data_IF_255228882264
#
_entry.id   IF_255228882264
#
_cell.length_a   1.000
_cell.length_b   1.000
_cell.length_c   1.000
_cell.angle_alpha   90.00
_cell.angle_beta   90.00
_cell.angle_gamma   90.00
#
_symmetry.space_group_name_H-M   'P 1'
#
loop_
_entity.id
_entity.type
_entity.pdbx_description
1 polymer ?
#
# COMPACT_ATOMS: atom_id res chain seq x y z
N UNK A 1 32.21 37.35 73.96
CA UNK A 1 31.62 36.17 75.15
C UNK A 1 30.98 35.05 73.66
N UNK A 2 31.98 34.19 74.00
CA UNK A 2 31.47 32.67 73.51
C UNK A 2 31.03 32.34 71.52
N UNK A 3 31.60 31.46 70.48
CA UNK A 3 32.49 30.46 70.96
C UNK A 3 33.06 30.07 69.61
N UNK A 4 34.09 29.80 68.75
CA UNK A 4 34.64 28.58 68.80
C UNK A 4 33.49 27.34 68.18
N UNK A 5 33.22 26.73 67.72
CA UNK A 5 33.79 25.50 67.02
C UNK A 5 34.14 24.89 65.31
N UNK A 6 35.10 25.01 64.72
CA UNK A 6 35.91 23.89 64.23
C UNK A 6 35.02 22.32 63.81
N UNK A 7 35.30 22.31 62.56
CA UNK A 7 35.30 21.30 61.60
C UNK A 7 35.77 21.35 59.76
N UNK A 8 36.73 20.54 59.65
CA UNK A 8 37.18 20.52 58.36
C UNK A 8 37.34 18.64 58.58
N UNK A 9 37.73 18.06 57.39
CA UNK A 9 36.68 18.00 55.92
C UNK A 9 36.85 16.84 55.37
N UNK A 10 35.95 16.02 54.52
CA UNK A 10 36.30 15.00 53.88
C UNK A 10 35.78 14.72 52.81
N UNK A 11 36.70 14.18 51.87
CA UNK A 11 36.96 14.26 50.38
C UNK A 11 35.34 13.11 49.83
N UNK A 12 35.17 13.29 48.05
CA UNK A 12 35.02 12.52 47.32
C UNK A 12 34.11 12.77 46.49
N UNK A 13 33.96 12.98 45.15
CA UNK A 13 33.92 12.01 43.68
C UNK A 13 32.41 12.45 43.28
N UNK A 14 33.02 12.76 41.72
CA UNK A 14 31.75 12.72 40.56
C UNK A 14 30.97 13.21 40.17
N UNK A 15 30.65 13.68 39.04
CA UNK A 15 30.17 14.90 38.60
C UNK A 15 28.91 14.97 38.00
N UNK A 16 28.55 16.36 37.76
CA UNK A 16 27.13 16.92 37.89
C UNK A 16 26.37 16.03 36.35
N UNK A 17 25.11 15.43 36.08
CA UNK A 17 23.97 14.86 35.68
C UNK A 17 23.32 15.52 35.64
N UNK A 18 22.46 16.20 34.16
CA UNK A 18 20.94 17.08 34.53
C UNK A 18 21.02 18.29 34.14
N UNK A 19 21.01 18.90 33.21
CA UNK A 19 20.06 19.91 32.02
C UNK A 19 18.82 19.64 32.36
N UNK A 20 18.32 20.06 32.63
CA UNK A 20 16.70 19.90 32.59
C UNK A 20 16.35 20.79 31.01
N UNK A 21 15.69 20.13 30.28
CA UNK A 21 14.72 20.57 28.78
C UNK A 21 13.77 20.91 29.37
N UNK A 22 13.88 22.53 29.27
CA UNK A 22 12.25 23.15 29.47
C UNK A 22 12.15 23.95 28.58
N UNK A 23 10.90 23.18 27.67
CA UNK A 23 9.58 23.86 27.42
C UNK A 23 9.78 25.12 26.22
N UNK A 24 9.08 24.96 25.18
CA UNK A 24 8.32 25.84 24.13
C UNK A 24 9.02 26.90 23.32
N UNK A 25 8.34 27.25 22.07
CA UNK A 25 7.58 27.22 21.71
C UNK A 25 7.71 28.02 19.58
N UNK A 26 7.03 27.12 19.07
CA UNK A 26 7.17 27.71 17.66
C UNK A 26 7.57 28.34 16.93
N UNK A 27 7.77 28.74 16.04
CA UNK A 27 7.52 29.84 14.29
C UNK A 27 8.31 29.29 13.32
N UNK A 28 7.46 28.60 12.39
CA UNK A 28 6.94 28.68 11.02
C UNK A 28 8.38 29.41 10.41
N UNK A 29 8.50 28.71 9.23
CA UNK A 29 8.83 28.91 8.12
C UNK A 29 8.33 28.30 6.84
N UNK A 30 7.80 28.38 6.35
CA UNK A 30 7.18 28.18 5.20
C UNK A 30 8.54 27.49 3.82
N UNK A 31 8.68 26.29 3.49
CA UNK A 31 9.26 25.78 2.10
C UNK A 31 7.94 25.61 1.75
N UNK A 32 7.85 26.14 0.42
CA UNK A 32 7.26 25.43 -0.24
C UNK A 32 7.68 24.22 -0.75
N UNK A 33 6.98 22.84 -1.27
CA UNK A 33 7.21 22.67 -3.07
C UNK A 33 5.71 23.25 -3.67
N UNK A 34 5.65 23.97 -4.80
CA UNK A 34 5.68 24.32 -6.27
C UNK A 34 4.36 23.67 -6.33
N UNK A 35 3.25 23.81 -6.73
CA UNK A 35 2.31 23.51 -7.37
C UNK A 35 2.54 23.98 -8.56
N UNK A 36 3.39 22.75 -9.33
CA UNK A 36 3.73 22.05 -10.78
C UNK A 36 2.81 21.59 -11.49
N UNK A 37 1.50 22.74 -11.51
CA UNK A 37 0.39 22.00 -12.77
C UNK A 37 0.92 21.63 -14.44
N UNK A 38 1.76 20.83 -14.27
CA UNK A 38 1.74 20.41 -16.07
C UNK A 38 0.94 20.21 -16.57
N UNK A 39 0.07 20.82 -17.77
CA UNK A 39 -1.02 20.13 -18.71
C UNK A 39 -0.23 19.15 -19.62
N UNK A 40 0.30 18.00 -18.97
CA UNK A 40 0.41 16.67 -19.96
C UNK A 40 0.77 15.53 -19.51
N UNK A 41 0.00 15.28 -18.56
CA UNK A 41 0.02 14.19 -17.77
C UNK A 41 -1.23 13.13 -17.24
N UNK A 42 -1.43 12.84 -17.69
CA UNK A 42 -3.43 12.27 -17.55
C UNK A 42 -2.99 11.14 -16.41
N UNK A 43 -1.69 10.46 -16.66
CA UNK A 43 -1.40 9.68 -15.68
C UNK A 43 -0.81 9.84 -14.37
N UNK A 44 -0.95 9.57 -13.11
CA UNK A 44 0.40 9.85 -11.78
C UNK A 44 1.44 9.43 -11.81
N UNK A 45 1.97 9.33 -11.09
CA UNK A 45 3.06 8.53 -10.76
C UNK A 45 2.72 6.81 -9.83
N UNK A 46 3.64 6.01 -10.00
CA UNK A 46 3.28 4.88 -9.28
C UNK A 46 3.65 5.46 -7.47
N UNK A 47 2.22 4.82 -7.04
CA UNK A 47 1.80 5.10 -5.89
C UNK A 47 3.19 4.52 -4.66
N UNK A 48 3.29 5.35 -3.84
CA UNK A 48 4.30 4.42 -2.44
C UNK A 48 3.58 3.96 -1.40
N UNK A 49 2.63 4.58 -1.38
CA UNK A 49 1.45 3.99 -0.18
C UNK A 49 0.11 4.13 -0.13
N UNK A 50 -0.50 2.90 0.44
CA UNK A 50 -1.93 3.25 0.83
C UNK A 50 -2.75 3.82 -0.11
N UNK A 51 -2.77 5.17 1.21
CA UNK A 51 -3.37 6.21 0.84
C UNK A 51 -3.24 6.52 -0.50
N UNK A 52 -2.04 6.45 -0.92
CA UNK A 52 -1.44 7.56 -2.48
C UNK A 52 -2.30 7.11 -3.63
N UNK A 53 -2.49 5.28 -3.45
CA UNK A 53 -3.08 4.38 -4.44
C UNK A 53 -4.72 4.83 -4.42
N UNK A 54 -5.01 4.52 -3.16
CA UNK A 54 -6.70 4.74 -2.90
C UNK A 54 -7.32 5.96 -3.69
N UNK A 55 -6.32 7.30 -3.43
CA UNK A 55 -6.79 8.81 -3.84
C UNK A 55 -6.73 8.23 -5.59
N UNK A 56 -5.28 7.87 -6.22
CA UNK A 56 -5.31 7.90 -7.38
C UNK A 56 -6.19 7.08 -8.25
N UNK A 57 -6.92 5.75 -7.20
CA UNK A 57 -7.69 5.12 -8.09
C UNK A 57 -8.79 5.76 -8.06
N UNK A 58 -9.56 6.71 -6.74
CA UNK A 58 -10.55 6.87 -7.07
C UNK A 58 -10.35 8.40 -8.28
N UNK A 59 -10.04 8.67 -8.59
CA UNK A 59 -9.06 9.69 -9.41
C UNK A 59 -9.47 8.87 -10.91
N UNK A 60 -9.33 8.30 -11.26
CA UNK A 60 -8.57 6.90 -12.12
C UNK A 60 -9.92 6.45 -12.80
N UNK A 61 -10.83 6.10 -11.86
CA UNK A 61 -11.73 5.01 -11.56
C UNK A 61 -12.69 5.24 -12.60
N UNK A 62 -13.00 6.12 -13.76
CA UNK A 62 -13.59 7.37 -14.56
C UNK A 62 -12.75 7.18 -15.91
N UNK A 63 -12.06 6.81 -15.98
CA UNK A 63 -11.13 6.38 -17.04
C UNK A 63 -10.23 5.40 -17.28
N UNK A 64 -10.48 3.98 -17.44
CA UNK A 64 -10.46 2.39 -17.39
C UNK A 64 -8.76 1.97 -17.86
N UNK A 65 -8.81 2.88 -19.14
CA UNK A 65 -7.48 2.64 -19.63
C UNK A 65 -6.29 3.68 -19.33
N UNK A 66 -6.26 4.33 -18.21
CA UNK A 66 -5.46 5.84 -17.37
C UNK A 66 -4.93 4.58 -16.34
N UNK A 67 -5.78 4.04 -15.42
CA UNK A 67 -6.26 2.92 -14.65
C UNK A 67 -5.13 1.69 -14.80
N UNK A 68 -5.08 1.31 -16.23
CA UNK A 68 -4.98 -0.04 -16.29
C UNK A 68 -2.65 0.54 -16.73
N UNK A 69 -3.07 1.62 -17.49
CA UNK A 69 -1.47 2.34 -17.44
C UNK A 69 -0.82 2.73 -16.05
N UNK A 70 -1.96 2.88 -15.39
CA UNK A 70 -1.42 3.29 -13.78
C UNK A 70 -0.99 2.45 -12.83
N UNK A 71 -1.87 0.80 -13.02
CA UNK A 71 -0.82 0.06 -12.57
C UNK A 71 -0.23 -1.02 -13.12
N UNK A 72 0.27 -0.33 -14.45
CA UNK A 72 1.50 -1.02 -15.35
C UNK A 72 2.91 -0.74 -14.49
N UNK A 73 2.23 0.74 -14.02
CA UNK A 73 3.84 1.14 -13.58
C UNK A 73 4.27 0.67 -12.20
N UNK A 74 3.21 0.07 -11.17
CA UNK A 74 3.37 -0.65 -10.22
C UNK A 74 4.29 -1.86 -10.46
N UNK A 75 5.17 -2.11 -9.53
CA UNK A 75 6.33 -3.47 -9.62
C UNK A 75 5.47 -4.19 -8.45
N UNK A 76 5.36 -5.64 -9.26
CA UNK A 76 4.65 -6.35 -8.86
C UNK A 76 4.69 -6.59 -7.09
N UNK A 77 6.13 -6.71 -6.64
CA UNK A 77 6.92 -6.73 -5.18
C UNK A 77 6.01 -5.72 -4.62
N UNK A 78 5.53 -4.65 -5.25
CA UNK A 78 5.02 -3.56 -4.30
C UNK A 78 3.98 -3.68 -3.88
N UNK A 79 3.08 -4.74 -4.95
CA UNK A 79 1.45 -4.45 -4.32
C UNK A 79 1.41 -5.13 -3.16
N UNK A 80 1.65 -5.68 -2.23
CA UNK A 80 1.55 -6.48 -0.59
C UNK A 80 1.68 -5.28 -0.06
N UNK A 81 2.85 -3.79 0.03
CA UNK A 81 2.61 -3.25 0.89
C UNK A 81 1.96 -1.77 0.01
N UNK A 82 1.89 -1.96 -0.71
CA UNK A 82 0.48 -0.53 -1.12
C UNK A 82 -1.03 -0.74 -1.34
N UNK A 83 -1.27 -2.43 -1.28
CA UNK A 83 -2.31 -3.12 -1.16
C UNK A 83 -2.98 -2.83 0.71
N UNK A 84 -2.11 -3.07 1.30
CA UNK A 84 -1.92 -3.62 2.54
C UNK A 84 -3.07 -2.50 3.52
N UNK A 85 -3.47 -1.57 3.66
CA UNK A 85 -4.02 -0.53 4.13
C UNK A 85 -4.93 -0.10 3.56
N UNK A 86 -5.39 -0.76 2.24
CA UNK A 86 -6.20 0.12 1.17
C UNK A 86 -7.28 -0.67 0.24
N UNK A 87 -6.90 -1.73 0.69
CA UNK A 87 -7.92 -2.84 0.20
C UNK A 87 -9.23 -3.21 0.26
N UNK A 88 -9.75 -3.09 0.38
CA UNK A 88 -11.34 -2.66 0.40
C UNK A 88 -11.83 -3.75 -0.55
N UNK A 89 -13.38 -3.81 -0.85
CA UNK A 89 -13.65 -5.04 -1.64
C UNK A 89 -14.19 -4.20 -2.61
N UNK A 90 -14.37 -2.85 -3.23
CA UNK A 90 -14.21 -2.13 -4.17
C UNK A 90 -13.64 -2.41 -5.09
N UNK A 91 -11.89 -1.69 -4.12
CA UNK A 91 -10.44 -1.53 -4.79
C UNK A 91 -10.68 -3.05 -5.57
N UNK A 92 -10.57 -3.91 -4.65
CA UNK A 92 -10.49 -5.68 -5.36
C UNK A 92 -10.74 -6.04 -6.26
N UNK A 93 -12.78 -5.91 -5.91
CA UNK A 93 -13.07 -5.87 -7.19
C UNK A 93 -13.13 -5.26 -8.84
N UNK A 94 -12.91 -4.18 -8.18
CA UNK A 94 -12.14 -2.74 -9.51
C UNK A 94 -10.68 -3.65 -9.96
N UNK A 95 -9.80 -3.96 -9.51
CA UNK A 95 -8.20 -4.46 -9.85
C UNK A 95 -8.98 -5.45 -10.54
N UNK A 96 -9.65 -6.68 -10.07
CA UNK A 96 -10.14 -7.93 -10.71
C UNK A 96 -10.73 -7.68 -12.38
N UNK A 97 -11.93 -6.59 -12.49
CA UNK A 97 -12.53 -5.91 -13.55
C UNK A 97 -11.57 -5.56 -14.27
N UNK A 98 -10.30 -4.45 -14.18
CA UNK A 98 -9.11 -4.37 -14.89
C UNK A 98 -8.25 -5.44 -15.51
N UNK A 99 -8.14 -6.29 -14.26
CA UNK A 99 -7.34 -7.31 -15.19
C UNK A 99 -8.11 -8.35 -16.15
N UNK A 100 -9.15 -8.32 -16.11
CA UNK A 100 -10.39 -8.87 -17.12
C UNK A 100 -10.20 -8.50 -18.20
N UNK A 101 -10.46 -7.11 -18.19
CA UNK A 101 -10.70 -6.38 -19.31
C UNK A 101 -9.28 -5.37 -20.16
N UNK A 102 -8.30 -5.38 -19.92
CA UNK A 102 -7.30 -5.26 -20.36
C UNK A 102 -6.36 -6.14 -20.35
N UNK A 103 -5.59 -6.53 -18.58
CA UNK A 103 -4.58 -7.20 -18.83
C UNK A 103 -4.64 -8.63 -19.75
N UNK A 104 -5.73 -8.93 -19.56
CA UNK A 104 -6.22 -10.47 -20.46
C UNK A 104 -5.93 -9.88 -21.82
N UNK A 105 -6.78 -9.20 -22.72
CA UNK A 105 -6.56 -8.81 -24.28
C UNK A 105 -5.55 -8.52 -24.30
N UNK A 106 -4.71 -7.50 -23.70
CA UNK A 106 -3.13 -7.25 -23.64
C UNK A 106 -2.22 -8.18 -23.84
N UNK A 107 -2.89 -9.55 -23.20
CA UNK A 107 -1.27 -10.79 -22.88
C UNK A 107 -0.39 -10.23 -21.72
N UNK A 108 -1.04 -9.49 -20.93
CA UNK A 108 0.24 -9.10 -19.76
C UNK A 108 0.08 -10.35 -19.10
N UNK A 109 1.20 -10.60 -17.71
CA UNK A 109 1.21 -11.75 -16.85
C UNK A 109 0.29 -11.28 -15.56
N UNK A 110 -0.58 -12.25 -15.70
CA UNK A 110 -1.72 -11.72 -14.57
C UNK A 110 -1.34 -12.61 -13.26
N UNK A 111 -0.80 -13.97 -13.03
CA UNK A 111 -0.72 -15.00 -12.46
C UNK A 111 -0.07 -14.00 -10.89
N UNK A 112 1.29 -13.03 -11.09
CA UNK A 112 1.56 -13.31 -10.12
C UNK A 112 0.93 -11.64 -9.37
N UNK A 113 0.61 -11.28 -10.26
CA UNK A 113 -0.47 -10.02 -9.55
C UNK A 113 -2.10 -10.48 -8.47
N UNK A 114 -2.42 -11.62 -9.10
CA UNK A 114 -2.85 -12.24 -8.34
C UNK A 114 -2.86 -12.95 -7.02
N UNK A 115 -1.45 -13.47 -7.14
CA UNK A 115 -0.95 -13.81 -5.70
C UNK A 115 -0.17 -12.75 -4.79
N UNK A 116 -0.40 -11.64 -5.27
CA UNK A 116 0.26 -10.51 -4.21
C UNK A 116 -0.65 -9.72 -4.21
N UNK A 117 -2.24 -10.01 -4.66
CA UNK A 117 -3.60 -9.40 -3.81
C UNK A 117 -3.85 -10.74 -3.55
N UNK A 118 -3.41 -12.10 -3.37
CA UNK A 118 -3.93 -12.84 -2.17
C UNK A 118 -3.21 -12.82 -1.18
N UNK A 119 -2.25 -12.26 -0.85
CA UNK A 119 -1.04 -12.23 0.24
C UNK A 119 -1.09 -11.09 1.21
N UNK A 120 -2.48 -10.17 0.87
CA UNK A 120 -2.79 -8.82 1.35
C UNK A 120 -3.58 -9.48 2.97
N UNK A 121 -3.29 -8.80 4.38
CA UNK A 121 -3.96 -9.33 5.27
C UNK A 121 -5.68 -9.56 5.29
N UNK A 122 -6.12 -8.40 4.61
CA UNK A 122 -7.23 -8.18 4.69
C UNK A 122 -8.39 -8.89 3.15
N UNK A 123 -7.54 -9.51 2.43
CA UNK A 123 -8.02 -10.24 1.05
C UNK A 123 -8.98 -11.10 1.92
N UNK A 124 -8.95 -11.98 2.39
CA UNK A 124 -10.26 -12.86 2.81
C UNK A 124 -11.34 -12.56 3.15
N UNK A 125 -11.36 -11.10 3.89
CA UNK A 125 -12.71 -10.38 3.81
C UNK A 125 -13.21 -9.77 3.19
N UNK A 126 -12.50 -9.60 2.02
CA UNK A 126 -12.70 -8.90 0.66
C UNK A 126 -13.42 -9.48 -0.10
N UNK A 127 -13.04 -10.63 -0.05
CA UNK A 127 -13.65 -12.00 -0.96
C UNK A 127 -14.66 -12.52 -0.18
N UNK A 128 -14.83 -12.24 0.84
CA UNK A 128 -16.39 -12.55 1.37
C UNK A 128 -17.56 -11.58 1.16
N UNK A 129 -17.32 -10.59 0.69
CA UNK A 129 -18.30 -9.63 0.18
C UNK A 129 -18.27 -9.17 -1.01
N UNK A 130 -17.74 -10.46 -1.98
CA UNK A 130 -17.70 -10.42 -3.68
C UNK A 130 -19.25 -10.66 -3.66
N UNK A 131 -20.15 -10.10 -4.54
CA UNK A 131 -21.33 -10.49 -5.37
C UNK A 131 -21.18 -11.34 -6.44
N UNK A 132 -22.32 -11.72 -6.44
CA UNK A 132 -22.27 -13.26 -7.61
C UNK A 132 -21.43 -12.40 -8.94
N UNK A 133 -21.98 -11.29 -9.19
CA UNK A 133 -21.72 -10.73 -10.41
C UNK A 133 -19.92 -10.75 -10.37
N UNK A 134 -18.76 -10.01 -9.11
CA UNK A 134 -18.06 -10.25 -8.77
C UNK A 134 -17.16 -11.72 -8.98
N UNK A 135 -18.04 -12.65 -8.85
CA UNK A 135 -17.37 -13.96 -8.69
C UNK A 135 -17.67 -14.72 -10.08
N UNK A 136 -18.03 -14.21 -10.87
CA UNK A 136 -18.08 -14.01 -12.21
C UNK A 136 -17.11 -13.84 -12.96
N UNK A 137 -16.70 -12.42 -12.42
CA UNK A 137 -14.90 -12.13 -13.15
C UNK A 137 -14.02 -13.10 -12.53
N UNK A 138 -13.76 -13.62 -11.19
CA UNK A 138 -12.89 -14.52 -10.65
C UNK A 138 -13.54 -15.46 -11.83
N UNK A 139 -14.47 -16.25 -11.91
CA UNK A 139 -14.45 -17.29 -12.50
C UNK A 139 -13.89 -17.32 -13.60
N UNK A 140 -14.20 -16.26 -14.65
CA UNK A 140 -13.65 -15.93 -15.98
C UNK A 140 -11.57 -15.90 -16.25
N UNK A 141 -11.25 -14.80 -15.27
CA UNK A 141 -10.20 -14.60 -14.95
C UNK A 141 -9.30 -16.08 -14.90
N UNK A 142 -9.86 -16.72 -13.70
CA UNK A 142 -9.22 -18.04 -13.70
C UNK A 142 -9.42 -19.40 -15.24
N UNK A 143 -10.77 -19.33 -15.15
CA UNK A 143 -11.11 -20.03 -17.00
C UNK A 143 -9.58 -19.60 -17.51
N UNK A 144 -9.24 -18.29 -17.74
CA UNK A 144 -7.61 -18.05 -18.95
C UNK A 144 -6.82 -18.56 -18.32
N UNK A 145 -6.30 -18.55 -17.11
CA UNK A 145 -5.47 -18.52 -16.62
C UNK A 145 -5.11 -20.24 -16.64
N UNK A 146 -5.89 -20.72 -16.85
CA UNK A 146 -5.75 -22.19 -17.13
C UNK A 146 -5.42 -22.72 -18.50
N UNK A 147 -5.58 -21.72 -19.76
CA UNK A 147 -5.32 -21.86 -20.85
C UNK A 147 -4.33 -21.12 -21.36
N UNK A 148 -4.20 -19.96 -20.46
CA UNK A 148 -2.81 -18.88 -20.90
C UNK A 148 -1.13 -19.50 -20.82
N UNK A 149 -1.01 -20.76 -19.80
CA UNK A 149 -0.04 -21.45 -19.55
C UNK A 149 0.89 -20.89 -18.77
N UNK A 150 0.68 -19.85 -18.34
CA UNK A 150 1.25 -19.01 -16.94
C UNK A 150 1.58 -19.97 -15.55
N UNK A 151 0.86 -20.29 -15.68
CA UNK A 151 1.78 -21.72 -14.26
C UNK A 151 1.06 -22.98 -14.30
N UNK A 152 1.47 -23.62 -13.54
CA UNK A 152 0.76 -25.30 -13.11
C UNK A 152 -0.68 -24.92 -12.92
N UNK A 153 -1.56 -26.32 -13.55
CA UNK A 153 -2.90 -26.35 -12.37
C UNK A 153 -2.95 -26.47 -11.20
N UNK A 154 -1.82 -26.52 -11.01
CA UNK A 154 -1.87 -27.06 -9.12
C UNK A 154 -2.11 -25.40 -8.42
N UNK A 155 -0.92 -24.80 -9.11
CA UNK A 155 -1.00 -23.85 -8.16
C UNK A 155 -1.69 -22.78 -8.74
N UNK A 156 -2.16 -23.09 -10.16
CA UNK A 156 -3.72 -22.07 -10.02
C UNK A 156 -4.95 -22.82 -9.76
N UNK A 157 -5.33 -23.87 -9.00
CA UNK A 157 -6.24 -24.55 -8.19
C UNK A 157 -6.00 -24.00 -6.94
N UNK A 158 -5.30 -23.73 -6.30
CA UNK A 158 -4.54 -23.53 -4.97
C UNK A 158 -5.46 -21.92 -4.42
N UNK A 159 -4.24 -20.87 -5.99
CA UNK A 159 -4.81 -19.57 -6.05
C UNK A 159 -6.54 -19.40 -6.51
N UNK A 160 -7.13 -20.04 -7.18
CA UNK A 160 -8.78 -20.08 -7.20
C UNK A 160 -9.66 -20.28 -5.89
N UNK A 161 -8.49 -21.57 -4.96
CA UNK A 161 -9.50 -21.48 -3.52
C UNK A 161 -9.07 -20.43 -2.87
N UNK A 162 -7.82 -19.47 -2.88
CA UNK A 162 -8.22 -18.41 -2.00
C UNK A 162 -9.01 -16.86 -2.97
N UNK A 163 -9.70 -16.95 -3.81
CA UNK A 163 -10.35 -16.37 -3.93
C UNK A 163 -11.54 -16.61 -4.43
N UNK A 164 -11.99 -17.91 -3.47
CA UNK A 164 -13.58 -18.10 -3.14
C UNK A 164 -14.31 -19.33 -4.49
N UNK A 165 -13.29 -19.41 -5.59
CA UNK A 165 -13.70 -20.79 -6.28
C UNK A 165 -14.00 -21.96 -5.91
#
# INVERSE_FOLDING_TARGET
MTGEDSAAPDSSSAPPASSPIASSSSSSSSGLPTKSVNPSSDIPPAPHTSYQLEKDWKQLQKNPLNLYHYFKQIPPSSYTKILQQSLDSNLLNGILRLILDFYIPSKDPIMEMLQRLCSVRRFDMNVMFMSKQDKKVVEEIFAHLRTSGEADGSEIKKLAVKYGL
#
